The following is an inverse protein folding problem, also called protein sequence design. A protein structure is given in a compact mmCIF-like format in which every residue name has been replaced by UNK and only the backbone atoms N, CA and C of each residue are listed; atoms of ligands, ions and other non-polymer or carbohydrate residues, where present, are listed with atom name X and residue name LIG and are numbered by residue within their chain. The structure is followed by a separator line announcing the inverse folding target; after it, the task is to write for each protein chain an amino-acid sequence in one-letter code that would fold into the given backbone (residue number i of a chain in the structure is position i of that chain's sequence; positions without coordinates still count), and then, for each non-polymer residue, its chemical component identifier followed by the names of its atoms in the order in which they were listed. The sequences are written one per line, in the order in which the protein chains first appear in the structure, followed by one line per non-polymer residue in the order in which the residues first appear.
data_IF_323420563396
#
_entry.id   IF_323420563396
#
_cell.length_a   1.000
_cell.length_b   1.000
_cell.length_c   1.000
_cell.angle_alpha   90.00
_cell.angle_beta   90.00
_cell.angle_gamma   90.00
#
_symmetry.space_group_name_H-M   'P 1'
#
loop_
_entity.id
_entity.type
_entity.pdbx_description
1 polymer ?
#
# COMPACT_ATOMS: atom_id res chain seq x y z
N UNK A 1 17.17 -7.38 21.65
CA UNK A 1 16.59 -8.45 21.97
C UNK A 1 15.79 -8.96 21.12
N UNK A 2 16.11 -10.12 20.53
CA UNK A 2 14.70 -11.21 19.39
C UNK A 2 14.09 -11.87 20.34
N UNK A 3 12.89 -10.78 19.97
CA UNK A 3 11.37 -11.02 20.79
C UNK A 3 11.45 -12.73 19.62
N UNK A 4 11.77 -13.64 19.90
CA UNK A 4 11.17 -15.21 19.40
C UNK A 4 10.14 -15.38 19.50
N UNK A 5 9.32 -15.64 18.40
CA UNK A 5 8.08 -16.61 18.81
C UNK A 5 8.25 -18.08 18.47
N UNK A 6 8.29 -18.66 19.53
CA UNK A 6 8.40 -20.27 19.08
C UNK A 6 7.01 -20.77 19.09
N UNK A 7 5.96 -20.10 19.21
CA UNK A 7 4.56 -20.25 18.22
C UNK A 7 4.55 -21.30 17.37
N UNK A 8 4.13 -22.47 16.79
CA UNK A 8 3.86 -23.25 15.95
C UNK A 8 2.87 -22.73 15.35
N UNK A 9 2.37 -22.74 14.08
CA UNK A 9 1.55 -21.68 13.20
C UNK A 9 -0.09 -21.62 13.74
N UNK A 10 -0.25 -23.25 14.48
CA UNK A 10 -1.35 -23.28 14.93
C UNK A 10 -2.07 -22.66 15.93
N UNK A 11 -1.23 -22.48 16.67
CA UNK A 11 -1.18 -21.66 17.75
C UNK A 11 -1.20 -19.72 18.49
N UNK A 12 -1.26 -19.55 16.82
CA UNK A 12 -1.27 -17.90 16.90
C UNK A 12 -2.64 -17.01 16.92
N UNK A 13 -2.51 -16.16 17.37
CA UNK A 13 -3.77 -15.35 17.74
C UNK A 13 -3.71 -14.47 16.20
N UNK A 14 -4.60 -14.10 15.80
CA UNK A 14 -4.60 -12.85 14.67
C UNK A 14 -6.01 -11.69 15.52
N UNK A 15 -5.18 -10.73 15.05
CA UNK A 15 -5.96 -9.37 15.54
C UNK A 15 -6.37 -8.63 14.43
N UNK A 16 -7.58 -8.90 13.46
CA UNK A 16 -7.82 -7.78 12.62
C UNK A 16 -8.57 -6.67 13.29
N UNK A 17 -7.85 -5.21 12.78
CA UNK A 17 -8.07 -4.02 13.61
C UNK A 17 -8.84 -3.31 12.05
N UNK A 18 -10.30 -3.18 12.18
CA UNK A 18 -10.86 -2.35 10.99
C UNK A 18 -11.01 -0.94 11.93
N UNK A 19 -10.37 -0.09 10.36
CA UNK A 19 -10.36 1.37 10.80
C UNK A 19 -11.71 1.98 10.34
N UNK A 20 -12.87 2.24 11.07
CA UNK A 20 -13.46 3.33 10.13
C UNK A 20 -13.86 4.79 10.50
N UNK A 21 -14.07 5.50 9.76
CA UNK A 21 -14.50 6.81 9.22
C UNK A 21 -15.29 7.28 8.31
N UNK A 22 -16.58 7.35 8.62
CA UNK A 22 -18.00 7.35 7.79
C UNK A 22 -17.89 6.89 6.30
N UNK A 23 -17.74 5.26 6.48
CA UNK A 23 -18.02 4.09 5.75
C UNK A 23 -19.27 3.35 5.87
N UNK A 24 -20.43 4.41 6.19
CA UNK A 24 -22.06 3.06 7.02
C UNK A 24 -21.76 2.30 5.48
N UNK A 25 -22.08 2.51 4.66
CA UNK A 25 -22.37 1.75 3.50
C UNK A 25 -21.80 0.21 3.59
N UNK A 26 -20.33 0.29 4.01
CA UNK A 26 -19.25 -0.94 3.32
C UNK A 26 -18.87 -1.19 5.27
N UNK A 27 -18.85 -0.54 5.97
CA UNK A 27 -18.24 -1.32 7.55
C UNK A 27 -18.43 -2.65 7.61
N UNK A 28 -19.99 -2.27 7.47
CA UNK A 28 -20.65 -3.88 8.48
C UNK A 28 -20.22 -5.22 7.59
N UNK A 29 -20.05 -4.83 5.69
CA UNK A 29 -19.03 -5.97 5.10
C UNK A 29 -18.20 -6.05 5.49
N UNK A 30 -16.74 -5.16 5.97
CA UNK A 30 -15.46 -5.32 6.76
C UNK A 30 -15.81 -6.36 7.51
N UNK A 31 -16.42 -5.86 8.88
CA UNK A 31 -16.44 -6.83 10.04
C UNK A 31 -17.01 -8.02 9.82
N UNK A 32 -18.28 -8.09 8.29
CA UNK A 32 -18.36 -9.85 8.83
C UNK A 32 -17.60 -10.56 8.00
N UNK A 33 -16.97 -9.57 7.20
CA UNK A 33 -15.60 -10.48 6.44
C UNK A 33 -14.57 -10.73 7.22
N UNK A 34 -14.09 -10.10 8.66
CA UNK A 34 -13.17 -9.84 9.30
C UNK A 34 -13.88 -11.35 10.38
N UNK A 35 -14.87 -11.42 10.91
CA UNK A 35 -16.03 -12.28 11.89
C UNK A 35 -15.60 -14.02 10.94
N UNK A 36 -15.63 -14.04 9.43
CA UNK A 36 -16.15 -14.93 9.34
C UNK A 36 -14.15 -15.54 8.79
N UNK A 37 -13.25 -15.37 9.03
CA UNK A 37 -12.20 -15.41 8.62
C UNK A 37 -11.96 -17.04 9.63
N UNK A 38 -11.60 -18.20 8.66
CA UNK A 38 -11.61 -19.26 9.44
C UNK A 38 -10.68 -19.59 10.42
N UNK A 39 -10.26 -19.55 11.28
CA UNK A 39 -9.32 -19.84 12.34
C UNK A 39 -9.64 -19.77 13.75
N UNK A 40 -9.51 -20.42 14.36
CA UNK A 40 -9.90 -20.81 15.90
C UNK A 40 -9.23 -19.61 16.69
N UNK A 41 -8.24 -18.83 16.96
CA UNK A 41 -7.58 -17.07 17.91
C UNK A 41 -8.17 -16.44 17.15
N UNK A 42 -9.07 -15.81 16.48
CA UNK A 42 -9.60 -14.72 16.01
C UNK A 42 -9.81 -13.60 17.31
N UNK A 43 -9.77 -12.63 17.06
CA UNK A 43 -10.14 -11.02 17.83
C UNK A 43 -10.46 -9.91 16.66
N UNK A 44 -11.96 -9.44 16.43
CA UNK A 44 -12.02 -8.38 15.99
C UNK A 44 -12.05 -7.04 16.26
N UNK A 45 -11.24 -5.73 16.39
CA UNK A 45 -11.57 -4.57 17.08
C UNK A 45 -11.75 -4.04 15.90
N UNK A 46 -12.73 -3.12 16.19
CA UNK A 46 -13.12 -2.08 15.34
C UNK A 46 -13.22 -0.67 15.93
N UNK A 47 -12.34 0.15 15.14
CA UNK A 47 -11.90 1.85 15.65
C UNK A 47 -13.30 2.65 14.64
N UNK A 48 -14.28 3.50 15.09
CA UNK A 48 -14.38 4.31 14.80
C UNK A 48 -13.87 5.84 15.28
N UNK A 49 -13.45 6.33 14.17
CA UNK A 49 -12.91 7.71 14.13
C UNK A 49 -13.39 8.85 14.20
N UNK A 50 -14.11 8.87 15.16
CA UNK A 50 -15.57 10.16 14.85
C UNK A 50 -16.64 10.37 13.73
N UNK A 51 -16.94 8.99 13.36
CA UNK A 51 -17.92 9.08 12.34
C UNK A 51 -19.10 9.60 12.68
N UNK A 52 -19.51 10.82 11.51
CA UNK A 52 -20.71 11.56 11.63
C UNK A 52 -22.16 10.86 10.79
N UNK A 53 -21.82 10.20 10.02
CA UNK A 53 -22.63 9.37 9.47
C UNK A 53 -23.38 8.15 10.13
N UNK A 54 -24.27 7.07 9.23
CA UNK A 54 -24.51 6.39 10.18
C UNK A 54 -23.47 4.92 10.84
N UNK A 55 -22.20 5.16 10.25
CA UNK A 55 -21.39 3.78 10.93
C UNK A 55 -21.64 3.61 11.97
N UNK A 56 -21.67 4.29 12.89
CA UNK A 56 -21.75 4.25 14.74
C UNK A 56 -22.70 3.10 14.91
N UNK A 57 -24.06 3.31 14.35
CA UNK A 57 -25.19 2.18 14.28
C UNK A 57 -25.07 0.95 13.54
N UNK A 58 -24.23 0.88 12.58
CA UNK A 58 -23.87 -0.66 11.52
C UNK A 58 -22.70 -0.95 12.32
N UNK A 59 -22.18 -0.51 13.00
CA UNK A 59 -21.35 -1.08 14.23
C UNK A 59 -21.41 -1.22 15.36
N UNK A 60 -22.25 -1.11 16.01
CA UNK A 60 -22.88 -1.19 17.09
C UNK A 60 -23.68 -2.33 17.50
N UNK A 61 -24.45 -2.72 16.11
CA UNK A 61 -25.12 -4.00 15.69
C UNK A 61 -24.54 -5.39 16.26
N UNK A 62 -23.25 -5.05 15.77
CA UNK A 62 -22.33 -5.85 15.89
C UNK A 62 -22.13 -6.77 17.60
N UNK A 63 -22.44 -6.36 18.62
CA UNK A 63 -22.50 -6.14 19.66
C UNK A 63 -21.12 -6.85 20.21
N UNK A 64 -20.93 -7.88 21.17
CA UNK A 64 -19.80 -8.17 21.82
C UNK A 64 -19.31 -9.35 21.16
N UNK A 65 -19.34 -9.35 19.44
CA UNK A 65 -18.44 -10.02 18.53
C UNK A 65 -17.54 -9.46 18.38
N UNK A 66 -17.14 -7.84 18.31
CA UNK A 66 -16.25 -7.41 18.12
C UNK A 66 -16.09 -6.86 19.73
N UNK A 67 -14.62 -5.88 19.72
CA UNK A 67 -13.97 -4.85 20.63
C UNK A 67 -14.60 -3.53 19.89
N UNK A 68 -14.97 -2.73 20.24
CA UNK A 68 -15.09 -1.37 19.45
C UNK A 68 -14.37 -0.04 20.46
N UNK A 69 -13.47 0.37 19.54
CA UNK A 69 -13.49 1.81 20.44
C UNK A 69 -13.80 2.87 19.52
N UNK A 70 -14.50 3.90 20.44
CA UNK A 70 -15.15 5.58 19.73
C UNK A 70 -14.42 6.45 20.40
N UNK A 71 -13.96 6.77 19.14
CA UNK A 71 -12.69 8.18 19.54
C UNK A 71 -13.20 9.78 18.99
N UNK A 72 -12.78 10.51 19.11
CA UNK A 72 -13.03 11.51 18.52
C UNK A 72 -11.66 11.62 17.01
N UNK A 73 -12.67 12.37 15.69
CA UNK A 73 -11.32 11.86 14.65
C UNK A 73 -10.17 12.58 15.57
N UNK A 74 -9.36 11.52 14.78
CA UNK A 74 -7.23 11.68 14.81
C UNK A 74 -7.03 11.61 14.10
N UNK A 75 -7.59 10.79 13.13
CA UNK A 75 -6.84 10.34 11.62
C UNK A 75 -6.58 9.17 11.39
N UNK A 76 -6.17 8.28 10.82
CA UNK A 76 -6.31 6.68 10.68
C UNK A 76 -5.06 6.19 11.34
N UNK A 77 -3.95 7.29 11.17
CA UNK A 77 -2.55 6.25 11.96
C UNK A 77 -3.14 6.69 13.70
N UNK A 78 -3.87 7.52 14.10
CA UNK A 78 -4.03 7.40 15.73
C UNK A 78 -4.96 6.03 16.17
N UNK A 79 -6.27 6.37 14.74
CA UNK A 79 -6.76 4.87 14.67
C UNK A 79 -6.41 3.97 15.34
N UNK A 80 -5.03 3.58 13.90
CA UNK A 80 -4.50 2.26 14.32
C UNK A 80 -3.48 1.80 15.40
N UNK A 81 -3.41 3.06 15.99
CA UNK A 81 -2.02 2.71 17.02
C UNK A 81 -3.06 2.48 18.44
N UNK A 82 -4.75 2.51 18.31
CA UNK A 82 -5.63 2.53 19.72
C UNK A 82 -6.21 1.48 19.27
N UNK A 83 -6.33 0.46 17.64
CA UNK A 83 -6.72 -0.52 17.69
C UNK A 83 -5.65 -1.55 17.91
N UNK A 84 -4.32 -1.62 17.61
CA UNK A 84 -3.25 -2.10 18.04
C UNK A 84 -3.05 -2.31 19.18
N UNK A 85 -3.04 -1.39 20.12
CA UNK A 85 -3.40 -1.00 21.70
C UNK A 85 -4.20 -2.18 22.38
N UNK A 86 -5.59 -2.15 21.80
CA UNK A 86 -6.47 -2.92 22.28
C UNK A 86 -6.52 -4.14 21.49
N UNK A 87 -5.47 -4.76 21.17
CA UNK A 87 -5.60 -5.83 19.95
C UNK A 87 -4.57 -6.29 20.80
N UNK A 88 -4.94 -7.88 20.73
CA UNK A 88 -3.61 -9.09 21.65
C UNK A 88 -3.36 -9.82 20.96
N UNK A 89 -3.34 -10.23 19.31
CA UNK A 89 -3.15 -11.00 18.73
C UNK A 89 -1.19 -10.97 18.36
N UNK A 90 -0.92 -12.49 18.16
CA UNK A 90 0.48 -12.30 17.54
C UNK A 90 0.97 -11.62 16.01
N UNK A 91 -0.54 -11.73 15.50
CA UNK A 91 0.00 -11.17 13.76
C UNK A 91 -1.49 -10.26 14.03
N UNK A 92 -1.59 -9.31 13.30
CA UNK A 92 -2.09 -8.32 13.01
C UNK A 92 -2.15 -7.86 11.52
N UNK A 93 -3.64 -7.81 11.34
CA UNK A 93 -4.43 -7.14 9.70
C UNK A 93 -5.30 -6.05 9.80
N UNK A 94 -4.54 -4.55 9.62
CA UNK A 94 -4.89 -3.58 9.53
C UNK A 94 -6.00 -3.61 8.17
N UNK A 95 -7.52 -3.39 8.48
CA UNK A 95 -8.28 -3.91 7.56
C UNK A 95 -9.25 -2.66 7.30
N UNK A 96 -8.87 -1.91 6.03
CA UNK A 96 -9.70 -0.59 5.60
C UNK A 96 -11.27 -0.89 5.64
N UNK A 97 -12.64 0.13 5.87
CA UNK A 97 -13.71 -0.44 6.35
C UNK A 97 -14.78 -0.56 4.95
N UNK A 98 -13.70 0.10 3.48
CA UNK A 98 -14.52 -0.23 2.16
C UNK A 98 -13.67 -1.80 1.77
N UNK A 99 -12.80 -2.67 2.68
CA UNK A 99 -12.65 -4.37 1.78
C UNK A 99 -12.77 -5.15 2.67
N UNK A 100 -12.53 -6.43 2.21
CA UNK A 100 -12.92 -7.20 2.90
C UNK A 100 -11.86 -8.33 3.10
N UNK A 101 -11.88 -9.51 3.72
CA UNK A 101 -11.11 -10.52 4.03
C UNK A 101 -11.73 -11.51 3.51
N UNK A 102 -10.62 -12.47 3.14
CA UNK A 102 -11.15 -13.81 2.20
C UNK A 102 -10.97 -14.90 3.88
N UNK A 103 -12.01 -15.82 3.57
CA UNK A 103 -11.85 -16.66 5.46
C UNK A 103 -10.63 -17.43 5.49
N UNK A 104 -10.02 -17.90 3.96
CA UNK A 104 -9.25 -18.85 4.28
C UNK A 104 -7.66 -17.97 4.89
N UNK A 105 -7.81 -16.80 4.66
CA UNK A 105 -6.65 -15.60 5.14
C UNK A 105 -5.75 -16.35 6.19
N UNK A 106 -6.30 -16.49 7.22
CA UNK A 106 -4.88 -17.24 8.11
C UNK A 106 -4.43 -18.79 7.47
N UNK A 107 -5.63 -19.13 7.43
CA UNK A 107 -5.09 -20.83 6.56
C UNK A 107 -4.30 -20.82 5.69
N UNK A 108 -4.30 -19.87 4.71
CA UNK A 108 -3.03 -19.51 3.81
C UNK A 108 -1.41 -18.88 4.30
N UNK A 109 -1.73 -18.53 5.46
CA UNK A 109 -0.69 -17.29 6.08
C UNK A 109 0.05 -18.59 7.15
N UNK A 110 -0.72 -19.65 7.35
CA UNK A 110 -0.40 -20.57 8.27
C UNK A 110 0.82 -21.60 7.70
N UNK A 111 0.70 -21.55 6.37
CA UNK A 111 1.40 -22.79 5.91
C UNK A 111 2.27 -22.37 5.11
N UNK A 112 2.71 -20.82 5.28
CA UNK A 112 3.86 -20.13 4.82
C UNK A 112 4.51 -19.91 6.07
N UNK A 113 3.82 -20.24 6.90
CA UNK A 113 4.56 -19.49 8.33
C UNK A 113 6.13 -19.71 8.86
N UNK A 114 6.75 -18.27 8.83
CA UNK A 114 8.23 -18.34 9.07
C UNK A 114 8.35 -17.22 10.20
N UNK A 115 9.32 -17.57 11.04
CA UNK A 115 9.26 -16.40 12.57
C UNK A 115 10.21 -16.09 12.35
N UNK A 116 10.86 -15.50 11.45
CA UNK A 116 11.83 -14.84 10.71
C UNK A 116 10.97 -13.54 9.78
N UNK A 117 10.06 -13.95 9.90
CA UNK A 117 8.58 -12.78 8.59
C UNK A 117 8.74 -11.82 9.75
N UNK A 118 8.66 -10.47 8.87
CA UNK A 118 8.60 -9.30 9.14
C UNK A 118 7.16 -8.71 8.59
N UNK A 119 6.07 -9.49 7.70
CA UNK A 119 5.19 -9.29 6.45
C UNK A 119 5.33 -10.80 6.14
N UNK A 120 3.31 -10.77 5.79
CA UNK A 120 3.17 -11.56 5.24
C UNK A 120 1.85 -10.47 4.21
N UNK A 121 2.37 -10.64 2.74
CA UNK A 121 1.47 -9.84 1.82
C UNK A 121 1.21 -10.86 1.05
N UNK A 122 -0.10 -10.43 0.67
CA UNK A 122 -1.00 -11.60 -0.13
C UNK A 122 -1.73 -10.62 -1.18
N UNK A 123 -1.85 -11.21 -2.47
CA UNK A 123 -2.89 -10.21 -3.52
C UNK A 123 -4.24 -10.05 -2.88
N UNK A 124 -5.08 -9.18 -3.29
CA UNK A 124 -6.39 -8.47 -3.21
C UNK A 124 -6.72 -8.92 -5.02
N UNK A 125 -8.37 -9.00 -4.72
CA UNK A 125 -9.19 -9.08 -5.87
C UNK A 125 -9.75 -7.65 -6.14
N UNK A 126 -9.52 -6.95 -7.37
CA UNK A 126 -10.50 -5.73 -7.30
C UNK A 126 -11.83 -6.43 -7.33
N UNK A 127 -13.01 -5.47 -6.38
CA UNK A 127 -14.28 -5.29 -6.77
C UNK A 127 -15.12 -3.83 -7.05
N UNK A 128 -16.29 -3.62 -7.42
CA UNK A 128 -16.69 -2.80 -7.90
C UNK A 128 -17.33 -2.55 -5.98
N UNK A 129 -18.42 -1.13 -6.25
CA UNK A 129 -18.85 -0.30 -4.77
C UNK A 129 -20.00 -1.70 -4.21
N UNK A 130 -20.71 -2.17 -5.08
CA UNK A 130 -21.09 -3.38 -5.36
C UNK A 130 -20.71 -4.91 -4.09
N UNK A 131 -19.56 -4.79 -4.26
CA UNK A 131 -18.90 -6.30 -4.34
C UNK A 131 -18.42 -7.19 -5.81
N UNK A 132 -18.86 -6.30 -6.68
CA UNK A 132 -18.95 -7.52 -8.03
C UNK A 132 -17.24 -7.66 -8.34
N UNK A 133 -16.75 -8.36 -8.84
CA UNK A 133 -15.43 -8.65 -9.03
C UNK A 133 -15.28 -7.64 -10.55
N UNK A 134 -13.90 -7.11 -10.61
CA UNK A 134 -13.69 -6.57 -11.83
C UNK A 134 -12.54 -6.68 -12.82
N UNK A 135 -12.30 -8.19 -12.02
CA UNK A 135 -10.81 -9.00 -12.91
C UNK A 135 -9.90 -8.49 -12.74
N UNK A 136 -9.59 -7.77 -11.84
CA UNK A 136 -8.10 -7.25 -11.86
C UNK A 136 -7.70 -7.52 -10.77
N UNK A 137 -6.35 -8.13 -10.20
CA UNK A 137 -5.66 -8.85 -9.34
C UNK A 137 -4.56 -7.51 -8.66
N UNK A 138 -4.46 -7.04 -7.49
CA UNK A 138 -3.07 -6.24 -7.30
C UNK A 138 -2.47 -7.09 -5.85
N UNK A 139 -1.12 -6.88 -5.73
CA UNK A 139 -0.14 -6.26 -7.33
C UNK A 139 -0.23 -7.57 -7.81
N UNK A 140 -0.12 -7.00 -9.27
CA UNK A 140 0.07 -8.25 -10.51
C UNK A 140 1.47 -9.02 -10.50
N UNK A 141 1.80 -9.92 -9.96
CA UNK A 141 3.35 -10.17 -9.96
C UNK A 141 3.53 -10.54 -11.28
N UNK A 142 4.70 -10.06 -12.14
CA UNK A 142 5.44 -10.77 -13.14
C UNK A 142 5.80 -12.18 -13.28
N UNK A 143 6.83 -11.86 -11.92
CA UNK A 143 7.06 -13.05 -11.09
C UNK A 143 7.26 -12.64 -9.52
N UNK A 144 6.83 -13.63 -8.98
CA UNK A 144 6.78 -13.77 -7.92
C UNK A 144 7.68 -13.49 -6.91
N UNK A 145 7.76 -12.12 -6.30
CA UNK A 145 9.23 -11.46 -5.68
C UNK A 145 9.74 -12.39 -4.18
N UNK A 146 10.75 -12.83 -4.08
CA UNK A 146 11.66 -13.43 -2.94
C UNK A 146 11.75 -12.18 -2.28
N UNK A 147 11.32 -12.69 -0.59
CA UNK A 147 12.15 -11.51 0.57
C UNK A 147 13.68 -11.22 -0.17
N UNK A 148 14.49 -11.63 -0.90
CA UNK A 148 15.58 -11.46 -0.90
C UNK A 148 15.92 -10.07 -2.21
N UNK A 149 14.66 -10.11 -2.90
CA UNK A 149 14.21 -9.51 -4.41
C UNK A 149 13.70 -8.17 -3.75
N UNK A 150 12.51 -8.23 -2.56
CA UNK A 150 11.80 -7.04 -1.77
C UNK A 150 12.82 -6.26 -1.22
N UNK A 151 13.67 -6.78 -0.61
CA UNK A 151 15.29 -5.95 0.29
C UNK A 151 15.72 -5.68 -0.76
N UNK A 152 16.19 -6.01 -1.67
CA UNK A 152 16.90 -5.67 -2.52
C UNK A 152 16.30 -4.26 -3.74
N UNK A 153 15.01 -4.54 -3.97
CA UNK A 153 14.46 -3.29 -4.72
C UNK A 153 14.44 -2.02 -3.46
N UNK A 154 13.81 -2.45 -2.49
CA UNK A 154 13.55 -1.15 -1.50
C UNK A 154 14.83 -0.98 -1.17
N UNK A 155 15.83 -1.19 -0.61
CA UNK A 155 17.20 -0.62 -0.41
C UNK A 155 17.75 0.34 -1.85
N UNK A 156 17.61 -0.17 -3.18
CA UNK A 156 18.40 0.54 -4.02
C UNK A 156 17.17 1.67 -5.09
N UNK A 157 15.95 1.38 -5.15
CA UNK A 157 14.84 1.59 -5.59
C UNK A 157 14.17 2.63 -4.58
N UNK A 158 13.82 2.44 -3.19
CA UNK A 158 13.06 3.17 -2.19
C UNK A 158 11.52 2.19 -2.84
N UNK A 159 11.00 1.13 -3.10
CA UNK A 159 9.57 0.72 -3.98
C UNK A 159 9.92 -1.27 -3.94
N UNK A 160 9.24 -1.73 -3.80
CA UNK A 160 8.92 -3.18 -4.33
C UNK A 160 7.28 -3.07 -4.30
N UNK A 161 6.75 -4.69 -5.01
CA UNK A 161 5.42 -4.79 -5.17
C UNK A 161 5.07 -4.87 -4.17
N UNK A 162 3.97 -4.50 -3.80
CA UNK A 162 2.87 -4.88 -2.16
C UNK A 162 1.84 -4.54 -2.59
N UNK A 163 0.73 -5.23 -2.12
CA UNK A 163 -0.33 -4.68 -1.99
C UNK A 163 -1.35 -3.65 -1.45
N UNK A 164 -2.13 -3.12 -1.29
CA UNK A 164 -3.14 -2.02 -0.49
C UNK A 164 -3.09 -2.42 0.85
N UNK A 165 -3.35 -1.68 1.72
CA UNK A 165 -3.14 -1.91 3.37
C UNK A 165 -3.59 -2.75 3.82
N UNK A 166 -5.32 -3.13 3.69
CA UNK A 166 -5.48 -4.80 3.79
C UNK A 166 -5.15 -5.93 3.42
N UNK A 167 -4.03 -5.90 2.31
CA UNK A 167 -3.50 -7.30 1.79
C UNK A 167 -2.20 -7.58 2.40
N UNK A 168 -2.08 -6.91 3.63
CA UNK A 168 -0.70 -7.03 4.68
C UNK A 168 -1.18 -7.65 6.03
N UNK A 169 -0.37 -8.62 6.27
CA UNK A 169 -0.28 -9.27 7.64
C UNK A 169 1.24 -9.13 8.69
N UNK A 170 1.09 -8.35 9.92
CA UNK A 170 2.43 -7.95 10.29
C UNK A 170 2.24 -8.63 11.80
N UNK A 171 3.36 -9.37 11.87
CA UNK A 171 3.73 -9.91 13.33
C UNK A 171 3.75 -8.57 14.53
N UNK A 172 3.11 -8.79 15.69
CA UNK A 172 2.99 -8.02 16.63
C UNK A 172 4.38 -6.99 16.79
N UNK A 173 5.34 -7.53 16.85
CA UNK A 173 6.59 -6.78 17.47
C UNK A 173 7.52 -6.20 16.28
N UNK A 174 6.54 -6.39 14.92
CA UNK A 174 6.82 -5.28 13.88
C UNK A 174 6.72 -3.67 13.51
N UNK A 175 4.72 -4.45 14.32
CA UNK A 175 3.99 -3.35 14.13
C UNK A 175 4.46 -2.30 15.69
N UNK A 176 4.81 -2.71 16.97
CA UNK A 176 5.22 -2.07 18.13
C UNK A 176 6.54 -1.31 17.58
N UNK A 177 7.68 -1.97 17.11
CA UNK A 177 8.71 -1.16 16.31
C UNK A 177 8.54 -0.27 15.46
N UNK A 178 7.67 -0.45 14.76
CA UNK A 178 7.27 1.07 13.27
C UNK A 178 6.87 1.70 14.31
N UNK A 179 5.63 1.65 15.41
CA UNK A 179 4.69 2.40 15.87
C UNK A 179 5.23 3.47 16.87
N UNK A 180 6.56 2.66 17.53
CA UNK A 180 7.54 3.35 18.82
C UNK A 180 8.89 4.20 18.03
N UNK A 181 8.99 3.84 16.41
CA UNK A 181 9.99 4.99 15.76
C UNK A 181 9.61 6.08 15.42
N UNK A 182 10.52 7.01 16.53
CA UNK A 182 10.50 8.38 16.31
C UNK A 182 10.74 9.06 15.06
N UNK A 183 9.81 9.99 14.44
CA UNK A 183 10.40 10.07 13.08
C UNK A 183 9.60 11.88 13.05
N UNK A 184 10.08 12.65 12.09
CA UNK A 184 8.94 13.66 11.84
C UNK A 184 8.64 13.26 10.43
N UNK A 185 8.97 11.77 9.86
CA UNK A 185 7.81 11.93 8.73
C UNK A 185 6.53 11.77 9.22
N UNK A 186 5.36 12.40 8.84
CA UNK A 186 3.79 12.41 8.69
C UNK A 186 3.59 11.86 7.97
N UNK A 187 2.64 10.98 7.98
CA UNK A 187 1.49 10.25 6.99
C UNK A 187 -0.09 10.19 7.69
N UNK A 188 -0.87 9.97 6.95
CA UNK A 188 -2.05 9.82 7.29
C UNK A 188 -2.06 8.38 8.09
N UNK A 189 -1.95 7.29 6.48
CA UNK A 189 -1.90 5.96 6.68
C UNK A 189 -0.81 5.02 7.28
N UNK A 190 -1.17 4.20 8.39
CA UNK A 190 0.03 2.90 9.10
C UNK A 190 0.50 2.52 7.98
N UNK A 191 -0.04 2.13 6.68
CA UNK A 191 1.20 1.17 5.98
C UNK A 191 2.24 1.90 5.25
N UNK A 192 1.86 3.21 4.85
CA UNK A 192 3.00 4.19 4.64
C UNK A 192 4.19 3.75 5.52
N UNK A 193 4.69 3.47 6.71
CA UNK A 193 5.53 3.13 7.95
C UNK A 193 5.58 1.92 7.09
N UNK A 194 4.49 0.61 7.73
CA UNK A 194 4.68 -0.79 7.85
C UNK A 194 5.36 -1.16 6.84
N UNK A 195 4.84 -1.15 5.71
CA UNK A 195 5.51 -0.95 4.04
C UNK A 195 7.06 -0.91 4.07
N UNK A 196 7.25 0.68 4.35
CA UNK A 196 8.47 1.02 4.61
C UNK A 196 9.69 -0.09 4.96
N UNK A 197 9.34 0.15 6.60
CA UNK A 197 9.90 -0.39 7.32
C UNK A 197 10.11 -2.07 7.61
N UNK A 198 9.19 -3.04 6.82
CA UNK A 198 8.99 -3.91 7.28
C UNK A 198 10.02 -5.17 6.57
N UNK A 199 10.85 -4.33 5.62
CA UNK A 199 11.90 -5.25 4.43
C UNK A 199 13.32 -5.28 5.16
N UNK A 200 13.37 -4.21 6.13
CA UNK A 200 14.85 -4.15 7.04
C UNK A 200 14.26 -4.96 8.02
N UNK A 201 13.40 -5.47 8.73
CA UNK A 201 13.01 -6.03 10.10
C UNK A 201 13.36 -7.55 9.75
N UNK A 202 12.90 -8.20 8.80
CA UNK A 202 12.92 -9.68 8.41
C UNK A 202 12.73 -9.65 7.37
N UNK A 203 12.30 -11.54 7.15
CA UNK A 203 11.51 -11.87 5.89
C UNK A 203 10.03 -11.30 5.04
N UNK A 204 9.74 -10.86 3.80
CA UNK A 204 8.68 -10.53 3.54
C UNK A 204 8.28 -11.94 2.66
N UNK A 205 7.35 -12.84 3.07
CA UNK A 205 6.55 -13.76 2.46
C UNK A 205 5.47 -13.38 1.69
N UNK A 206 5.27 -13.81 0.72
CA UNK A 206 4.58 -13.15 -0.69
C UNK A 206 3.88 -14.90 -0.77
N UNK A 207 2.38 -14.08 -0.65
CA UNK A 207 1.65 -15.39 -0.91
C UNK A 207 0.62 -14.99 -1.87
N UNK A 208 1.08 -15.50 -3.53
CA UNK A 208 0.58 -14.77 -4.61
C UNK A 208 -1.18 -15.56 -4.76
N UNK A 209 -1.88 -15.02 -4.05
CA UNK A 209 -3.79 -15.85 -3.74
C UNK A 209 -4.42 -13.89 -3.33
N UNK A 210 -5.12 -14.38 -4.13
CA UNK A 210 -6.31 -13.14 -3.37
C UNK A 210 -7.45 -13.80 -2.81
N UNK A 211 -6.41 -12.73 -1.16
CA UNK A 211 -7.08 -13.30 0.22
C UNK A 211 -7.68 -11.96 0.64
N UNK A 212 -7.93 -11.02 -0.19
CA UNK A 212 -8.86 -10.06 0.25
C UNK A 212 -9.56 -9.67 -0.74
N UNK A 213 -10.24 -8.21 -0.91
CA UNK A 213 -11.08 -7.42 -1.36
C UNK A 213 -11.17 -6.60 -1.62
N UNK A 214 -10.39 -5.92 -3.34
CA UNK A 214 -10.14 -4.24 -2.74
C UNK A 214 -11.03 -3.64 -3.43
N UNK A 215 -12.04 -2.62 -2.65
CA UNK A 215 -13.15 -2.17 -3.08
C UNK A 215 -12.95 -0.63 -3.80
N UNK A 216 -13.16 -0.51 -4.83
CA UNK A 216 -13.20 0.47 -6.01
C UNK A 216 -14.83 1.35 -6.12
N UNK A 217 -14.64 2.05 -5.57
CA UNK A 217 -15.80 3.14 -5.60
C UNK A 217 -14.98 4.77 -5.44
N UNK A 218 -16.40 5.34 -5.96
CA UNK A 218 -15.52 6.93 -5.97
C UNK A 218 -14.81 8.04 -5.20
N UNK A 219 -14.95 7.45 -3.74
CA UNK A 219 -14.63 8.29 -3.03
C UNK A 219 -13.27 7.27 -1.94
N UNK A 220 -11.93 6.48 -2.40
CA UNK A 220 -11.24 5.65 -2.71
C UNK A 220 -9.84 7.29 -2.24
N UNK A 221 -9.73 7.02 -1.46
CA UNK A 221 -8.03 8.14 -0.90
C UNK A 221 -6.84 8.17 -1.91
N UNK A 222 -6.98 6.22 -2.08
CA UNK A 222 -5.35 5.62 -2.73
C UNK A 222 -5.81 5.69 -3.88
N UNK A 223 -6.98 6.08 -4.84
CA UNK A 223 -7.19 5.91 -6.46
C UNK A 223 -7.34 7.25 -6.98
N UNK A 224 -6.73 7.32 -8.01
CA UNK A 224 -6.87 8.67 -8.63
C UNK A 224 -8.11 8.59 -9.53
N UNK A 225 -9.15 8.95 -8.94
CA UNK A 225 -10.83 9.47 -9.76
C UNK A 225 -10.41 10.21 -10.66
N UNK A 226 -9.69 10.94 -10.88
CA UNK A 226 -9.46 12.92 -12.05
C UNK A 226 -7.98 12.86 -11.88
N UNK A 227 -7.47 13.57 -12.88
CA UNK A 227 -5.93 14.24 -12.89
C UNK A 227 -6.44 15.73 -11.86
N UNK A 228 -6.27 15.26 -10.98
CA UNK A 228 -5.62 16.59 -9.91
C UNK A 228 -4.23 17.19 -10.08
N UNK A 229 -4.07 17.79 -10.51
CA UNK A 229 -2.64 18.59 -10.78
C UNK A 229 -1.47 18.80 -9.99
N UNK A 230 -2.18 19.49 -8.50
CA UNK A 230 -1.48 19.72 -7.46
C UNK A 230 -1.53 18.41 -6.64
N UNK A 231 -2.26 17.36 -6.69
CA UNK A 231 -2.28 16.23 -6.52
C UNK A 231 -0.59 15.46 -6.52
N UNK A 232 0.36 15.96 -7.51
CA UNK A 232 1.11 14.92 -8.02
C UNK A 232 2.68 15.50 -7.41
N UNK A 233 2.42 16.73 -7.04
CA UNK A 233 3.36 17.64 -6.12
C UNK A 233 3.35 16.90 -4.72
N UNK A 234 1.96 16.79 -4.10
CA UNK A 234 2.22 16.58 -3.01
C UNK A 234 2.29 14.52 -2.42
N UNK A 235 2.37 14.04 -4.08
CA UNK A 235 2.17 12.46 -4.22
C UNK A 235 3.93 12.53 -3.80
N UNK A 236 5.00 13.29 -4.66
CA UNK A 236 5.94 12.93 -4.68
C UNK A 236 6.45 13.83 -3.78
N UNK A 237 6.26 14.56 -2.54
CA UNK A 237 7.10 15.01 -1.37
C UNK A 237 6.52 13.21 -0.42
N UNK A 238 5.63 13.06 -0.51
CA UNK A 238 4.90 11.65 0.43
C UNK A 238 5.72 10.87 0.43
N UNK A 239 6.12 10.80 -1.40
CA UNK A 239 7.21 9.25 -1.50
C UNK A 239 8.55 9.53 -1.24
N UNK A 240 8.77 10.89 -1.40
CA UNK A 240 10.46 11.36 -0.56
C UNK A 240 10.24 11.06 0.89
N UNK A 241 9.53 11.85 1.61
CA UNK A 241 9.45 11.49 2.75
C UNK A 241 9.38 9.90 3.41
N UNK A 242 8.42 8.99 2.72
CA UNK A 242 8.39 7.49 3.10
C UNK A 242 9.56 7.30 2.59
N UNK A 243 10.94 7.37 1.50
CA UNK A 243 12.09 7.08 1.25
C UNK A 243 13.05 7.69 2.68
N UNK A 244 12.57 8.68 3.23
CA UNK A 244 13.50 9.23 4.46
C UNK A 244 13.18 8.39 5.12
N UNK A 245 11.81 8.07 5.62
CA UNK A 245 11.90 7.28 6.97
C UNK A 245 12.19 5.88 7.01
N UNK A 246 12.36 5.13 5.48
CA UNK A 246 13.15 4.02 5.40
C UNK A 246 14.73 4.00 5.60
N UNK A 247 15.00 5.48 4.81
CA UNK A 247 16.58 5.22 5.41
C UNK A 247 17.09 5.77 6.54
N UNK A 248 16.35 6.32 7.54
CA UNK A 248 16.52 6.21 8.66
C UNK A 248 15.90 5.21 10.02
N UNK A 249 15.06 4.12 9.43
CA UNK A 249 14.92 2.74 9.90
C UNK A 249 15.88 1.88 9.50
N UNK A 250 16.71 2.02 7.95
CA UNK A 250 17.58 0.92 7.85
C UNK A 250 18.86 1.49 8.33
N UNK A 251 19.48 2.64 8.51
CA UNK A 251 20.75 2.97 8.99
C UNK A 251 20.71 2.74 10.69
N UNK A 252 19.81 3.03 11.01
CA UNK A 252 19.13 2.13 12.98
C UNK A 252 19.15 0.67 12.66
N UNK A 253 19.32 -0.16 11.72
CA UNK A 253 19.24 -1.40 11.69
C UNK A 253 20.62 -2.19 11.39
N UNK A 254 21.61 -1.28 10.71
CA UNK A 254 22.67 -1.70 9.82
C UNK A 254 22.35 -1.79 8.73
N UNK A 255 21.49 -1.53 7.66
CA UNK A 255 20.86 -2.03 6.40
C UNK A 255 21.84 -0.48 5.62
N UNK A 256 21.99 -0.74 4.85
CA UNK A 256 22.56 0.33 3.46
C UNK A 256 21.79 0.62 2.56
N UNK A 257 21.06 1.86 2.55
CA UNK A 257 19.96 2.31 1.38
C UNK A 257 20.74 3.31 0.46
N UNK A 258 20.62 3.43 -0.72
CA UNK A 258 21.07 4.19 -1.42
C UNK A 258 20.86 5.50 -2.22
N UNK A 259 21.55 6.27 -1.76
CA UNK A 259 20.84 8.27 -1.42
C UNK A 259 20.74 8.68 -2.61
N UNK A 260 20.61 7.55 -4.21
CA UNK A 260 19.63 7.80 -4.66
C UNK A 260 18.80 7.02 -5.07
N UNK A 261 18.32 6.15 -4.94
CA UNK A 261 17.46 4.92 -4.83
C UNK A 261 16.27 5.55 -5.84
N UNK A 262 15.74 6.45 -5.28
CA UNK A 262 14.49 7.12 -5.85
C UNK A 262 14.81 7.83 -7.10
N UNK A 263 15.76 8.33 -7.72
CA UNK A 263 16.34 8.60 -9.40
C UNK A 263 16.03 7.10 -9.92
N UNK A 264 16.41 6.20 -9.42
CA UNK A 264 16.07 4.70 -9.76
C UNK A 264 15.28 4.29 -9.81
N UNK A 265 13.76 4.49 -8.92
CA UNK A 265 12.18 3.93 -8.91
C UNK A 265 11.71 4.63 -10.28
N UNK A 266 11.54 3.99 -11.36
CA UNK A 266 10.76 4.35 -12.87
C UNK A 266 9.39 4.89 -12.35
N UNK A 267 8.49 4.43 -11.36
CA UNK A 267 7.14 4.73 -10.67
C UNK A 267 7.15 6.36 -9.89
N UNK A 268 8.44 6.54 -9.58
CA UNK A 268 9.17 7.82 -8.94
C UNK A 268 8.97 8.69 -9.69
N UNK A 269 10.22 8.34 -10.62
CA UNK A 269 10.46 9.51 -11.83
C UNK A 269 9.48 10.03 -12.90
N UNK A 270 8.03 9.12 -13.44
CA UNK A 270 7.11 9.25 -14.01
C UNK A 270 6.05 10.02 -12.90
N UNK A 271 6.08 9.80 -12.02
CA UNK A 271 5.25 10.70 -11.00
C UNK A 271 5.93 12.20 -10.93
N UNK A 272 7.49 11.75 -10.77
CA UNK A 272 8.14 13.39 -10.64
C UNK A 272 7.36 14.58 -12.27
N UNK A 273 8.08 13.49 -12.99
CA UNK A 273 8.03 14.58 -14.21
C UNK A 273 6.50 14.70 -14.55
N UNK A 274 5.21 14.26 -14.65
CA UNK A 274 4.46 14.71 -14.36
C UNK A 274 3.83 16.23 -13.19
N UNK A 275 4.56 15.63 -11.94
CA UNK A 275 4.54 16.87 -10.75
C UNK A 275 5.33 18.00 -12.12
N UNK A 276 6.04 18.00 -12.25
CA UNK A 276 7.47 19.41 -12.73
C UNK A 276 6.86 19.66 -14.23
N UNK A 277 6.05 18.94 -15.22
CA UNK A 277 5.46 19.09 -16.43
C UNK A 277 4.33 19.93 -16.28
N UNK A 278 2.91 19.35 -15.20
CA UNK A 278 1.85 19.93 -15.58
C UNK A 278 1.88 20.97 -14.16
N UNK A 279 2.54 21.02 -13.05
CA UNK A 279 2.61 22.24 -12.21
C UNK A 279 4.02 22.43 -12.07
N UNK A 280 4.75 23.04 -12.56
CA UNK A 280 6.41 23.74 -11.86
C UNK A 280 5.83 24.54 -11.73
N UNK A 281 5.78 25.41 -10.97
CA UNK A 281 4.75 26.43 -9.82
C UNK A 281 4.65 25.57 -8.33
N UNK A 282 4.39 24.33 -8.11
CA UNK A 282 3.79 23.70 -6.97
C UNK A 282 4.76 22.19 -7.06
N UNK A 283 6.03 21.99 -7.55
CA UNK A 283 7.10 20.74 -8.13
C UNK A 283 7.97 21.20 -6.89
N UNK A 284 8.02 19.98 -6.07
CA UNK A 284 8.93 19.84 -4.65
C UNK A 284 10.32 19.97 -4.65
N UNK A 285 10.62 19.73 -5.87
CA UNK A 285 12.52 19.16 -5.84
C UNK A 285 13.18 20.21 -6.46
N UNK A 286 13.60 21.06 -5.69
CA UNK A 286 14.45 22.05 -6.37
C UNK A 286 15.78 21.53 -7.08
N UNK A 287 16.32 22.40 -8.34
CA UNK A 287 17.05 22.36 -9.72
C UNK A 287 16.82 20.87 -10.34
N UNK A 288 15.12 20.56 -10.21
CA UNK A 288 15.02 19.53 -11.42
C UNK A 288 14.82 20.42 -12.63
N UNK A 289 15.24 19.52 -13.64
CA UNK A 289 15.63 20.26 -15.19
C UNK A 289 14.98 18.62 -15.90
N UNK A 290 13.94 19.22 -17.17
CA UNK A 290 13.11 18.00 -17.82
C UNK A 290 14.73 17.47 -18.11
N UNK A 291 15.58 17.95 -18.49
CA UNK A 291 16.20 16.49 -19.01
C UNK A 291 17.07 15.60 -18.32
N UNK A 292 17.27 16.41 -16.92
CA UNK A 292 17.55 15.92 -15.65
C UNK A 292 16.33 14.48 -14.96
N UNK A 293 15.66 14.99 -15.50
CA UNK A 293 14.71 13.67 -14.99
C UNK A 293 14.01 12.44 -16.17
N UNK A 294 14.57 13.22 -17.07
CA UNK A 294 14.53 12.16 -18.35
C UNK A 294 15.52 11.35 -18.42
N UNK A 295 17.03 11.97 -17.96
CA UNK A 295 17.83 10.92 -17.44
C UNK A 295 17.80 9.86 -16.68
N UNK A 296 16.99 9.97 -15.69
CA UNK A 296 16.50 9.50 -14.39
C UNK A 296 15.84 8.14 -15.02
N UNK A 297 14.95 8.92 -15.85
CA UNK A 297 13.57 8.08 -16.42
C UNK A 297 14.52 6.80 -17.29
N UNK A 298 15.87 7.46 -18.15
CA UNK A 298 16.44 6.67 -19.04
C UNK A 298 17.64 5.65 -18.13
N UNK A 299 17.66 6.05 -17.10
CA UNK A 299 18.56 5.24 -15.82
C UNK A 299 17.88 3.77 -15.30
N UNK A 300 16.49 4.49 -14.79
CA UNK A 300 15.52 3.90 -14.06
C UNK A 300 15.29 2.25 -14.91
N UNK A 301 15.65 2.27 -16.30
CA UNK A 301 15.49 1.16 -17.26
C UNK A 301 15.58 -0.04 -16.24
N UNK A 302 16.90 0.04 -16.07
CA UNK A 302 17.90 -0.83 -15.60
C UNK A 302 18.23 -1.52 -14.38
N UNK A 303 16.72 -0.90 -13.62
CA UNK A 303 16.64 -1.18 -12.09
C UNK A 303 15.02 -2.14 -12.72
N UNK A 304 15.16 -3.46 -12.02
CA UNK A 304 13.65 -4.09 -12.68
C UNK A 304 12.59 -3.47 -11.43
N UNK A 305 12.59 -3.81 -10.03
CA UNK A 305 11.52 -3.54 -9.17
C UNK A 305 10.57 -4.49 -9.66
N UNK A 306 10.60 -5.68 -9.71
CA UNK A 306 9.36 -6.59 -10.44
C UNK A 306 8.51 -6.17 -11.87
N UNK A 307 9.20 -5.07 -12.23
CA UNK A 307 8.55 -4.93 -14.07
C UNK A 307 9.15 -5.69 -14.77
N UNK A 308 8.60 -6.07 -15.71
CA UNK A 308 9.13 -6.88 -17.04
C UNK A 308 9.93 -5.46 -18.14
N UNK A 309 10.60 -5.78 -19.06
CA UNK A 309 11.23 -5.31 -19.65
C UNK A 309 10.45 -4.30 -20.69
N UNK A 310 9.43 -4.67 -20.81
CA UNK A 310 8.13 -4.05 -21.27
C UNK A 310 7.56 -2.92 -20.83
N UNK A 311 7.29 -3.74 -19.51
CA UNK A 311 6.89 -2.75 -18.84
C UNK A 311 7.69 -1.15 -18.25
N UNK A 312 9.02 -1.66 -17.92
CA UNK A 312 10.16 -0.17 -18.08
C UNK A 312 10.06 0.26 -19.05
N UNK A 313 10.30 -0.02 -20.76
CA UNK A 313 10.36 0.75 -21.83
C UNK A 313 8.92 1.66 -21.76
N UNK A 314 7.65 1.00 -21.34
CA UNK A 314 6.48 2.08 -21.60
C UNK A 314 6.24 2.64 -20.31
N UNK A 315 6.99 2.63 -19.72
CA UNK A 315 6.87 3.86 -18.11
C UNK A 315 8.18 4.79 -18.48
N UNK A 316 9.02 4.22 -19.31
CA UNK A 316 10.40 5.45 -19.85
C UNK A 316 9.63 6.45 -20.86
N UNK A 317 8.88 5.80 -21.49
CA UNK A 317 8.23 6.28 -23.13
C UNK A 317 7.00 7.17 -22.34
N UNK A 318 6.31 7.14 -21.25
CA UNK A 318 5.26 7.61 -20.76
C UNK A 318 6.30 9.01 -20.04
N UNK A 319 6.79 8.82 -19.36
CA UNK A 319 8.12 10.00 -18.61
C UNK A 319 9.01 10.84 -19.86
N UNK A 320 8.82 10.38 -20.71
CA UNK A 320 9.58 10.88 -21.91
C UNK A 320 8.42 12.15 -22.27
N UNK A 321 7.01 11.50 -23.11
CA UNK A 321 5.68 11.88 -23.14
C UNK A 321 5.08 12.58 -22.46
N UNK A 322 5.65 12.86 -21.38
CA UNK A 322 5.14 13.51 -20.50
C UNK A 322 5.87 14.89 -20.35
N UNK A 323 7.08 14.73 -20.23
CA UNK A 323 8.12 15.62 -20.08
C UNK A 323 8.25 16.60 -21.31
N UNK A 324 8.07 16.48 -22.23
CA UNK A 324 7.99 16.83 -23.86
C UNK A 324 7.04 17.06 -24.26
N UNK A 325 6.33 16.01 -24.13
CA UNK A 325 4.85 16.18 -25.28
C UNK A 325 4.10 17.83 -24.97
N UNK A 326 3.41 18.79 -25.81
CA UNK A 326 2.45 19.51 -25.87
C UNK A 326 1.77 18.99 -24.20
N UNK A 327 1.48 20.51 -23.28
CA UNK A 327 0.19 20.37 -22.73
C UNK A 327 -0.51 19.55 -22.48
N UNK A 328 -1.49 19.80 -23.49
CA UNK A 328 -2.93 19.06 -23.71
C UNK A 328 -2.16 17.20 -24.16
N UNK A 329 -0.76 17.09 -24.13
CA UNK A 329 -0.84 15.39 -24.29
C UNK A 329 -0.27 15.15 -23.07
N UNK A 330 0.64 15.79 -22.50
CA UNK A 330 1.12 15.76 -20.86
C UNK A 330 0.54 15.68 -20.00
N UNK A 331 -0.99 16.37 -20.02
CA UNK A 331 -2.33 15.97 -19.17
C UNK A 331 -2.87 14.37 -19.41
N UNK A 332 -2.97 14.44 -21.11
CA UNK A 332 -3.43 12.96 -21.61
C UNK A 332 -2.59 12.07 -20.91
N UNK A 333 -1.39 12.31 -21.06
CA UNK A 333 -0.33 10.96 -20.61
C UNK A 333 -0.87 10.92 -18.94
N UNK A 334 -0.57 11.77 -18.41
CA UNK A 334 -0.63 11.47 -16.87
C UNK A 334 -2.30 10.76 -16.27
N UNK A 335 -2.91 11.37 -17.48
CA UNK A 335 -4.31 11.05 -16.87
C UNK A 335 -4.42 9.32 -17.08
N UNK A 336 -3.77 9.26 -17.98
CA UNK A 336 -3.89 7.81 -18.76
C UNK A 336 -3.46 7.02 -18.05
N UNK A 337 -1.82 7.46 -17.26
CA UNK A 337 -1.11 6.86 -16.28
C UNK A 337 -1.86 6.56 -14.76
N UNK A 338 -2.39 7.53 -14.45
CA UNK A 338 -2.54 7.25 -12.95
C UNK A 338 -4.03 7.50 -12.49
N UNK A 339 -5.08 8.38 -13.81
CA UNK A 339 -6.38 8.55 -13.52
C UNK A 339 -6.80 6.85 -14.54
N UNK A 340 -7.53 5.80 -14.00
CA UNK A 340 -7.82 4.46 -14.53
C UNK A 340 -8.87 5.22 -15.53
N UNK A 341 -10.20 5.62 -15.18
CA UNK A 341 -11.13 6.13 -15.37
C UNK A 341 -11.26 6.79 -17.39
N UNK A 342 -10.42 7.63 -17.02
CA UNK A 342 -9.59 8.57 -18.77
C UNK A 342 -9.05 7.61 -19.50
N UNK A 343 -8.80 6.17 -19.30
CA UNK A 343 -7.98 5.61 -20.46
C UNK A 343 -8.82 5.18 -21.46
N UNK A 344 -8.66 5.75 -22.70
CA UNK A 344 -9.73 5.26 -24.07
C UNK A 344 -9.19 3.66 -24.25
N UNK A 345 -10.59 2.79 -24.73
CA UNK A 345 -10.83 1.77 -24.48
C UNK A 345 -9.20 0.81 -25.36
N UNK A 346 -8.58 1.33 -26.32
CA UNK A 346 -7.60 0.62 -27.24
C UNK A 346 -6.13 0.72 -26.30
N UNK A 347 -5.91 1.88 -24.84
CA UNK A 347 -5.05 2.01 -24.48
C UNK A 347 -5.03 0.70 -23.22
N UNK A 348 -6.79 0.67 -22.69
CA UNK A 348 -6.78 -0.51 -21.42
C UNK A 348 -6.62 -1.74 -21.96
N UNK A 349 -6.51 -2.13 -23.52
CA UNK A 349 -6.21 -3.48 -24.17
C UNK A 349 -5.07 -3.48 -24.11
N UNK A 350 -3.87 -2.47 -24.51
CA UNK A 350 -2.95 -2.60 -24.63
C UNK A 350 -1.86 -2.31 -23.24
N UNK A 351 -2.29 -1.93 -22.35
CA UNK A 351 -1.96 -2.00 -20.85
C UNK A 351 -2.05 -3.00 -19.89
N UNK A 352 -3.27 -3.74 -20.03
CA UNK A 352 -3.73 -4.94 -19.93
C UNK A 352 -2.42 -6.33 -20.69
N UNK A 353 -2.56 -6.34 -22.11
CA UNK A 353 -1.36 -6.99 -22.70
C UNK A 353 -0.20 -6.79 -22.01
N UNK A 354 -0.23 -5.68 -21.90
CA UNK A 354 1.83 -5.61 -21.26
C UNK A 354 1.61 -5.71 -19.43
N UNK A 355 0.21 -6.15 -19.15
CA UNK A 355 0.65 -6.01 -17.48
C UNK A 355 1.00 -4.94 -16.29
N UNK A 356 0.37 -3.41 -17.40
CA UNK A 356 1.11 -2.05 -16.30
C UNK A 356 -0.43 -1.97 -15.98
N UNK A 357 -1.31 -2.67 -15.50
CA UNK A 357 -2.34 -2.07 -14.79
C UNK A 357 -2.22 -1.85 -12.84
N UNK A 358 -2.22 -0.77 -12.64
CA UNK A 358 -3.02 -0.59 -11.22
C UNK A 358 -4.12 -0.05 -11.25
#
# INVERSE_FOLDING_TARGET
MTGAFPKQAGELKLSIVVLNYNYADYVGAAIQSALDVRWPNVEVVVVDDGSTDDSPKVIEAFGDRIKLISQANAGQMQASINGFRKSSGDLIIFLDSDDALHPDVMTEIAKVWSASASKFQFQMRTVDAGGKPKGTILPQYFVVPTSRDIRKWMTTTGAYPTPPGSGNAYPRWVVEKVFDFKTDFVHRAPDSYLLAASPVFGEIVTIPKPLADYRVHGQNHGAFSQVEETRFAREVELTRGRYEYFSKVAASNGVHAAPDALSRNMAFVCLRAASYALRPDLHPIEGDRRWRIAWDGARSVFYPQGFSRAQRASLAAFTLGILFGPPSVSRSLAGWRYASTNRPAWMKKVLNLMRIVR
#
